data_IF_970405812036
#
_entry.id   IF_970405812036
#
_cell.length_a   1.000
_cell.length_b   1.000
_cell.length_c   1.000
_cell.angle_alpha   90.00
_cell.angle_beta   90.00
_cell.angle_gamma   90.00
#
_symmetry.space_group_name_H-M   'P 1'
#
loop_
_entity.id
_entity.type
_entity.pdbx_description
1 polymer ?
#
# COMPACT_ATOMS: atom_id res chain seq x y z
N UNK A 1 8.02 -8.24 9.69
CA UNK A 1 7.55 -7.34 11.28
C UNK A 1 7.16 -8.02 12.72
N UNK A 2 6.43 -8.69 12.55
CA UNK A 2 5.57 -10.03 13.09
C UNK A 2 6.92 -10.99 14.33
N UNK A 3 7.76 -11.30 13.20
CA UNK A 3 8.63 -12.42 13.08
C UNK A 3 9.81 -11.61 14.52
N UNK A 4 10.18 -10.03 14.19
CA UNK A 4 11.06 -9.71 15.00
C UNK A 4 10.41 -9.60 16.47
N UNK A 5 9.08 -9.02 16.11
CA UNK A 5 7.88 -8.81 17.61
C UNK A 5 7.99 -9.77 18.96
N UNK A 6 8.27 -11.25 18.12
CA UNK A 6 8.22 -12.73 18.89
C UNK A 6 9.25 -13.25 19.12
N UNK A 7 10.44 -13.28 18.86
CA UNK A 7 11.85 -13.38 19.08
C UNK A 7 12.09 -13.81 20.65
N UNK A 8 11.67 -13.30 21.26
CA UNK A 8 11.74 -13.05 22.73
C UNK A 8 10.41 -13.49 23.65
N UNK A 9 9.89 -14.97 22.87
CA UNK A 9 8.69 -15.40 23.59
C UNK A 9 9.26 -16.78 24.12
N UNK A 10 10.99 -16.76 24.57
CA UNK A 10 11.57 -17.73 25.93
C UNK A 10 12.11 -16.36 26.40
N UNK A 11 11.55 -17.05 27.80
CA UNK A 11 11.55 -15.99 28.74
C UNK A 11 13.30 -15.42 28.69
N UNK A 12 13.49 -14.43 29.64
CA UNK A 12 15.20 -14.13 30.02
C UNK A 12 16.22 -15.30 30.08
N UNK A 13 17.03 -15.25 29.28
CA UNK A 13 17.92 -16.01 28.84
C UNK A 13 19.18 -15.59 30.10
N UNK A 14 19.53 -16.84 30.90
CA UNK A 14 20.38 -16.36 32.03
C UNK A 14 21.96 -16.31 30.86
N UNK A 15 21.74 -16.36 30.07
CA UNK A 15 23.37 -15.80 29.17
C UNK A 15 23.66 -14.46 29.25
N UNK A 16 25.17 -14.50 29.21
CA UNK A 16 25.70 -12.83 29.30
C UNK A 16 24.85 -12.08 28.36
N UNK A 17 24.48 -11.24 29.06
CA UNK A 17 24.14 -9.89 28.89
C UNK A 17 24.67 -9.75 27.36
N UNK A 18 23.89 -8.87 26.16
CA UNK A 18 24.70 -8.61 25.49
C UNK A 18 24.11 -8.63 23.38
N UNK A 19 25.01 -7.84 22.65
CA UNK A 19 24.26 -7.76 21.27
C UNK A 19 23.43 -8.73 20.90
N UNK A 20 22.26 -8.95 20.33
CA UNK A 20 21.90 -9.88 19.62
C UNK A 20 22.29 -10.30 18.56
N UNK A 21 23.45 -10.97 17.48
CA UNK A 21 23.28 -11.17 15.88
C UNK A 21 21.88 -11.77 15.26
N UNK A 22 20.92 -12.30 15.58
CA UNK A 22 19.93 -12.57 14.94
C UNK A 22 18.67 -11.58 14.83
N UNK A 23 18.82 -10.63 16.51
CA UNK A 23 18.01 -9.30 16.14
C UNK A 23 17.98 -8.40 15.26
N UNK A 24 19.52 -8.22 14.93
CA UNK A 24 20.27 -7.62 14.20
C UNK A 24 19.79 -7.74 12.84
N UNK A 25 19.88 -8.76 12.33
CA UNK A 25 19.29 -9.04 10.97
C UNK A 25 17.97 -9.08 11.27
N UNK A 26 17.16 -9.59 11.54
CA UNK A 26 15.58 -9.39 12.11
C UNK A 26 15.43 -7.87 11.82
N UNK A 27 16.20 -6.88 12.20
CA UNK A 27 16.02 -5.40 12.49
C UNK A 27 16.28 -5.15 11.04
N UNK A 28 17.63 -5.06 10.21
CA UNK A 28 17.79 -5.24 8.54
C UNK A 28 16.75 -5.38 8.02
N UNK A 29 16.38 -6.87 8.24
CA UNK A 29 15.24 -7.61 7.42
C UNK A 29 13.75 -6.45 6.39
N UNK A 30 13.34 -5.99 8.09
CA UNK A 30 12.26 -4.83 8.64
C UNK A 30 12.76 -3.73 7.91
N UNK A 31 14.03 -3.10 7.80
CA UNK A 31 13.87 -1.95 7.39
C UNK A 31 14.21 -2.36 5.60
N UNK A 32 14.63 -3.28 5.19
CA UNK A 32 15.19 -3.44 3.75
C UNK A 32 13.23 -3.49 3.09
N UNK A 33 12.36 -4.40 4.67
CA UNK A 33 10.99 -4.25 3.54
C UNK A 33 10.45 -3.17 3.76
N UNK A 34 10.79 -2.36 4.55
CA UNK A 34 10.33 -1.12 4.58
C UNK A 34 10.35 -0.16 3.67
N UNK A 35 11.27 0.04 3.06
CA UNK A 35 12.27 0.56 2.28
C UNK A 35 11.49 0.20 0.25
N UNK A 36 11.86 -1.17 0.08
CA UNK A 36 11.12 -2.22 -0.34
C UNK A 36 9.48 -1.50 -0.89
N UNK A 37 8.80 -1.32 -0.04
CA UNK A 37 7.43 -0.64 0.09
C UNK A 37 7.61 0.39 -0.33
N UNK A 38 8.27 1.72 0.59
CA UNK A 38 8.28 2.43 0.31
C UNK A 38 8.34 2.98 -1.62
N UNK A 39 9.08 2.59 -1.91
CA UNK A 39 9.69 2.56 -3.25
C UNK A 39 8.35 2.12 -4.37
N UNK A 40 7.66 0.92 -3.70
CA UNK A 40 6.22 0.91 -4.81
C UNK A 40 5.20 1.58 -4.11
N UNK A 41 5.35 2.82 -3.32
CA UNK A 41 4.53 3.38 -2.84
C UNK A 41 4.60 4.73 -3.35
N UNK A 42 5.52 4.94 -3.71
CA UNK A 42 6.12 6.24 -4.21
C UNK A 42 5.69 6.40 -5.89
N UNK A 43 5.58 4.77 -6.04
CA UNK A 43 5.36 5.05 -7.73
C UNK A 43 4.12 4.78 -7.82
N UNK A 44 3.26 4.27 -6.71
CA UNK A 44 1.53 4.13 -7.10
C UNK A 44 0.95 5.75 -6.71
N UNK A 45 1.74 6.47 -5.63
CA UNK A 45 1.21 7.31 -5.45
C UNK A 45 1.58 8.72 -6.40
N UNK A 46 2.74 8.66 -7.28
CA UNK A 46 3.13 9.50 -8.09
C UNK A 46 2.18 9.26 -9.90
N UNK A 47 1.77 8.06 -9.84
CA UNK A 47 1.34 7.71 -11.19
C UNK A 47 -0.61 7.78 -11.30
N UNK A 48 -0.71 8.03 -9.43
CA UNK A 48 -2.13 8.06 -9.30
C UNK A 48 -3.09 8.86 -9.76
N UNK A 49 -3.96 9.26 -10.60
CA UNK A 49 -5.01 9.95 -10.99
C UNK A 49 -6.23 10.71 -10.04
N UNK A 50 -6.34 9.77 -9.13
CA UNK A 50 -7.10 10.28 -7.95
C UNK A 50 -6.50 10.14 -6.71
N UNK A 51 -6.82 10.96 -5.56
CA UNK A 51 -6.13 11.06 -4.44
C UNK A 51 -5.01 10.87 -4.07
N UNK A 52 -4.73 11.48 -5.17
CA UNK A 52 -2.78 11.76 -5.04
C UNK A 52 -1.90 12.81 -4.37
N UNK A 53 -2.86 13.51 -3.67
CA UNK A 53 -2.24 14.38 -2.18
C UNK A 53 -2.37 13.23 -1.06
N UNK A 54 -3.43 12.92 -1.29
CA UNK A 54 -3.95 12.14 0.12
C UNK A 54 -2.85 10.76 0.22
N UNK A 55 -2.19 9.86 -0.89
CA UNK A 55 -1.74 8.96 -1.14
C UNK A 55 0.16 9.45 -1.07
N UNK A 56 0.35 10.63 -1.66
CA UNK A 56 1.36 11.30 -1.27
C UNK A 56 1.83 11.14 0.47
N UNK A 57 0.89 11.78 1.08
CA UNK A 57 0.75 12.26 2.50
C UNK A 57 0.35 10.74 3.38
N UNK A 58 -0.07 9.72 2.92
CA UNK A 58 0.04 8.39 3.07
C UNK A 58 1.34 7.42 3.52
N UNK A 59 1.94 7.72 2.06
CA UNK A 59 3.39 7.19 1.88
C UNK A 59 4.45 8.15 2.79
N UNK A 60 4.55 9.67 2.76
CA UNK A 60 5.03 10.46 4.44
C UNK A 60 4.82 9.75 5.09
N UNK A 61 3.87 9.26 5.99
CA UNK A 61 3.47 8.95 7.25
C UNK A 61 3.85 7.38 7.08
N UNK A 62 3.98 6.38 6.63
CA UNK A 62 4.94 4.90 6.29
C UNK A 62 6.40 5.19 6.31
N UNK A 63 6.87 6.54 5.76
CA UNK A 63 8.04 6.60 5.44
C UNK A 63 8.66 6.89 6.99
N UNK A 64 8.18 8.13 7.88
CA UNK A 64 8.18 8.13 9.10
C UNK A 64 8.39 6.94 10.26
N UNK A 65 6.73 7.07 10.26
CA UNK A 65 6.78 5.07 11.08
C UNK A 65 7.98 4.15 10.88
N UNK A 66 8.45 4.17 9.78
CA UNK A 66 9.62 3.32 9.20
C UNK A 66 10.82 3.66 9.95
N UNK A 67 11.06 4.88 9.76
CA UNK A 67 12.27 5.71 10.70
C UNK A 67 12.34 5.51 12.08
N UNK A 68 10.82 5.70 12.59
CA UNK A 68 10.85 5.47 14.05
C UNK A 68 11.02 3.63 14.32
N UNK A 69 10.01 2.31 13.61
CA UNK A 69 10.67 1.36 13.78
C UNK A 69 11.93 0.98 13.56
N UNK A 70 12.86 1.52 12.99
CA UNK A 70 14.31 1.31 12.44
C UNK A 70 14.91 1.45 13.90
N UNK A 71 14.47 2.65 14.05
CA UNK A 71 15.71 3.32 15.65
C UNK A 71 15.20 2.36 16.42
N UNK A 72 13.58 2.01 16.54
CA UNK A 72 13.15 1.27 18.09
C UNK A 72 14.03 -0.19 17.99
N UNK A 73 13.99 -0.68 16.56
CA UNK A 73 14.40 -1.79 16.37
C UNK A 73 15.85 -2.17 16.71
N UNK A 74 16.74 -1.27 16.40
CA UNK A 74 18.11 -1.40 16.35
C UNK A 74 18.45 -1.05 17.78
N UNK A 75 17.99 0.39 18.90
CA UNK A 75 17.86 -0.16 20.04
C UNK A 75 17.30 -1.50 20.81
N UNK A 76 16.59 -2.02 20.34
CA UNK A 76 16.32 -3.61 21.06
C UNK A 76 16.75 -4.23 20.39
N UNK A 77 17.77 -4.27 19.20
CA UNK A 77 18.89 -5.44 19.04
C UNK A 77 19.55 -5.21 19.52
N UNK A 78 20.55 -4.33 20.47
CA UNK A 78 21.45 -3.73 20.82
C UNK A 78 21.10 -4.16 22.64
N UNK A 79 19.99 -4.18 23.02
CA UNK A 79 19.77 -5.35 24.21
C UNK A 79 18.29 -5.79 24.21
N UNK A 80 17.90 -6.98 23.85
CA UNK A 80 16.71 -7.81 23.44
C UNK A 80 16.05 -8.02 24.91
N UNK A 81 16.80 -8.25 26.10
CA UNK A 81 16.23 -8.63 27.14
C UNK A 81 15.47 -6.90 27.62
N UNK A 82 15.93 -5.95 27.50
CA UNK A 82 14.80 -4.97 27.73
C UNK A 82 13.45 -5.09 27.52
N UNK A 83 12.45 -5.06 28.21
CA UNK A 83 11.10 -4.88 28.26
C UNK A 83 10.60 -4.00 27.92
N UNK A 84 10.95 -2.72 27.99
CA UNK A 84 10.95 -1.17 27.66
C UNK A 84 11.39 -1.12 26.09
N UNK A 85 12.52 -1.81 26.18
CA UNK A 85 12.99 -1.35 24.03
C UNK A 85 11.84 -2.65 23.37
N UNK A 86 11.58 -3.14 23.92
CA UNK A 86 10.74 -4.14 23.61
C UNK A 86 9.64 -3.39 23.16
N UNK A 87 9.17 -3.28 24.13
CA UNK A 87 7.76 -2.05 24.27
C UNK A 87 7.63 -1.13 23.25
N UNK A 88 8.68 -0.20 23.66
CA UNK A 88 8.80 0.49 22.26
C UNK A 88 8.47 0.31 21.14
N UNK A 89 9.51 -1.21 20.39
CA UNK A 89 9.75 -1.54 18.83
C UNK A 89 8.33 -1.93 19.09
N UNK A 90 7.91 -3.07 19.84
CA UNK A 90 6.45 -3.16 19.29
C UNK A 90 5.04 -2.18 19.40
N UNK A 91 5.48 -1.06 19.69
CA UNK A 91 4.88 0.37 19.62
C UNK A 91 4.50 0.84 18.00
N UNK A 92 5.85 1.11 17.52
CA UNK A 92 6.35 1.36 16.44
C UNK A 92 6.07 0.45 15.12
N UNK A 93 6.00 -0.73 15.68
CA UNK A 93 5.92 -1.43 14.67
C UNK A 93 4.29 -1.68 14.42
N UNK A 94 3.40 -1.68 15.37
CA UNK A 94 1.84 -1.51 15.14
C UNK A 94 2.02 0.19 14.70
N UNK A 95 2.47 0.92 14.73
CA UNK A 95 2.22 2.16 14.40
C UNK A 95 2.20 2.32 12.30
N UNK A 96 3.37 1.58 12.33
CA UNK A 96 4.05 1.24 10.85
C UNK A 96 2.97 0.45 9.90
N UNK A 97 2.74 -0.12 10.85
CA UNK A 97 1.54 -1.44 10.03
C UNK A 97 -0.07 -0.81 9.71
N UNK A 98 -0.49 0.46 11.08
CA UNK A 98 -1.63 1.21 10.70
C UNK A 98 -1.34 2.16 9.75
N UNK A 99 -0.20 2.54 9.42
CA UNK A 99 0.32 3.52 8.43
C UNK A 99 0.17 2.91 6.79
N UNK A 100 0.48 1.34 6.73
CA UNK A 100 1.08 0.99 5.63
C UNK A 100 -0.78 0.27 5.12
N UNK A 101 -1.78 -0.17 6.33
CA UNK A 101 -2.79 -0.24 6.34
C UNK A 101 -3.49 1.18 5.39
N UNK A 102 -3.36 1.83 5.97
CA UNK A 102 -4.35 3.14 5.05
C UNK A 102 -3.23 3.96 4.09
N UNK A 103 -2.67 3.14 4.18
CA UNK A 103 -1.88 3.72 2.55
C UNK A 103 -2.65 2.47 1.82
N UNK A 104 -2.73 1.07 1.72
CA UNK A 104 -3.52 0.36 1.20
C UNK A 104 -4.76 0.26 1.04
N UNK A 105 -5.48 0.64 1.79
CA UNK A 105 -6.70 1.33 1.43
C UNK A 105 -7.07 2.52 0.71
N UNK A 106 -6.02 3.42 0.91
CA UNK A 106 -6.31 4.99 -0.54
C UNK A 106 -5.87 4.32 -1.58
N UNK A 107 -5.23 3.56 -2.23
CA UNK A 107 -4.83 3.09 -3.11
C UNK A 107 -5.90 2.27 -3.66
N UNK A 108 -6.87 1.52 -3.18
CA UNK A 108 -7.67 0.59 -3.06
C UNK A 108 -8.84 1.46 -3.98
N UNK A 109 -8.83 2.57 -3.10
CA UNK A 109 -10.55 3.68 -3.50
C UNK A 109 -9.70 4.27 -4.44
N UNK A 110 -8.59 4.41 -4.88
CA UNK A 110 -8.10 5.25 -6.11
C UNK A 110 -8.27 4.44 -7.30
N UNK A 111 -8.22 3.43 -7.14
CA UNK A 111 -8.59 1.82 -8.71
C UNK A 111 -9.88 2.00 -8.59
N UNK A 112 -10.69 2.14 -7.07
CA UNK A 112 -12.33 1.84 -7.60
C UNK A 112 -12.64 2.81 -7.90
N UNK A 113 -11.85 4.31 -7.95
CA UNK A 113 -12.58 5.57 -8.84
C UNK A 113 -12.26 5.82 -10.01
N UNK A 114 -11.37 5.27 -10.31
CA UNK A 114 -10.81 5.07 -11.46
C UNK A 114 -11.78 4.07 -12.55
N UNK A 115 -12.54 2.59 -11.78
CA UNK A 115 -13.09 2.02 -12.73
C UNK A 115 -14.19 2.86 -12.93
N UNK A 116 -14.60 3.60 -11.74
CA UNK A 116 -16.20 4.52 -11.85
C UNK A 116 -16.18 5.57 -12.76
N UNK A 117 -14.92 5.98 -13.01
CA UNK A 117 -15.09 6.80 -13.75
C UNK A 117 -15.43 6.53 -15.60
N UNK A 118 -14.18 5.66 -15.78
CA UNK A 118 -14.66 4.54 -17.02
C UNK A 118 -15.98 3.85 -17.28
N UNK A 119 -16.83 3.40 -16.31
CA UNK A 119 -17.95 3.21 -16.06
C UNK A 119 -19.20 4.19 -16.47
N UNK A 120 -18.59 5.31 -16.19
CA UNK A 120 -19.24 6.79 -16.36
C UNK A 120 -18.87 7.02 -17.94
N UNK A 121 -18.22 6.98 -18.66
CA UNK A 121 -17.54 6.60 -19.48
C UNK A 121 -18.16 6.35 -21.02
N UNK A 122 -17.92 4.64 -20.65
CA UNK A 122 -19.37 3.60 -21.05
C UNK A 122 -20.92 4.07 -21.24
N UNK A 123 -21.23 4.27 -20.12
CA UNK A 123 -22.96 4.80 -19.71
C UNK A 123 -23.39 5.53 -20.50
N UNK A 124 -22.59 6.63 -20.65
CA UNK A 124 -22.73 8.20 -21.48
C UNK A 124 -22.92 7.76 -22.87
N UNK A 125 -21.63 7.21 -23.39
CA UNK A 125 -21.62 6.70 -25.05
C UNK A 125 -22.75 5.62 -25.30
N UNK A 126 -23.21 4.82 -24.48
CA UNK A 126 -24.63 4.35 -24.56
C UNK A 126 -25.65 4.94 -24.55
N UNK A 127 -25.67 6.03 -24.27
CA UNK A 127 -26.72 7.19 -23.71
C UNK A 127 -26.62 7.66 -25.12
N UNK A 128 -25.21 8.40 -25.85
CA UNK A 128 -25.59 8.53 -27.17
C UNK A 128 -25.95 7.91 -28.02
N UNK A 129 -25.60 6.90 -28.09
CA UNK A 129 -25.63 5.65 -29.02
C UNK A 129 -27.02 5.33 -29.48
N UNK A 130 -27.54 5.48 -28.22
CA UNK A 130 -29.42 5.45 -27.60
C UNK A 130 -29.96 5.97 -28.76
N UNK A 131 -30.00 7.60 -28.42
CA UNK A 131 -30.00 8.98 -29.04
C UNK A 131 -29.48 9.38 -30.63
N UNK A 132 -28.98 8.42 -31.46
CA UNK A 132 -28.55 8.43 -32.80
C UNK A 132 -29.81 8.82 -33.27
N UNK A 133 -29.37 9.60 -34.27
CA UNK A 133 -30.66 10.26 -35.37
C UNK A 133 -30.70 9.49 -36.69
N UNK A 134 -29.74 8.99 -37.13
CA UNK A 134 -29.12 8.53 -38.17
C UNK A 134 -28.56 6.98 -38.38
N UNK A 135 -28.54 6.15 -39.13
CA UNK A 135 -27.73 5.17 -39.04
C UNK A 135 -26.03 5.67 -39.36
N UNK A 136 -26.15 6.45 -40.07
CA UNK A 136 -24.44 6.85 -40.23
C UNK A 136 -23.88 7.22 -38.75
N UNK A 137 -24.80 8.04 -38.01
CA UNK A 137 -24.23 8.32 -36.82
C UNK A 137 -24.22 7.24 -35.61
N UNK A 138 -24.68 6.44 -35.81
CA UNK A 138 -24.54 5.18 -35.01
C UNK A 138 -23.74 4.47 -35.55
N UNK A 139 -23.42 4.33 -36.80
CA UNK A 139 -21.95 3.81 -36.88
C UNK A 139 -20.74 4.12 -36.05
N UNK A 140 -20.72 5.88 -36.46
CA UNK A 140 -19.35 6.44 -35.83
C UNK A 140 -19.50 5.96 -34.25
N UNK A 141 -20.79 6.29 -33.94
CA UNK A 141 -20.70 6.04 -31.93
C UNK A 141 -20.49 4.92 -31.75
N UNK A 142 -21.12 3.79 -32.62
CA UNK A 142 -20.77 2.26 -32.17
C UNK A 142 -18.85 2.33 -31.92
N UNK A 143 -18.24 2.47 -32.86
CA UNK A 143 -16.87 3.03 -33.17
C UNK A 143 -15.89 3.45 -32.66
N UNK A 144 -16.65 4.57 -31.74
CA UNK A 144 -16.01 5.37 -30.57
C UNK A 144 -16.27 4.34 -29.09
N UNK A 145 -17.69 3.83 -29.12
CA UNK A 145 -17.88 3.41 -27.88
C UNK A 145 -17.02 1.60 -27.43
N UNK A 146 -16.90 1.48 -28.52
CA UNK A 146 -15.89 0.04 -28.41
C UNK A 146 -14.78 0.20 -27.66
N UNK A 147 -13.72 0.58 -27.85
CA UNK A 147 -12.41 0.80 -27.17
C UNK A 147 -12.72 0.89 -25.97
N UNK A 148 -13.71 2.11 -25.32
CA UNK A 148 -14.18 2.00 -24.12
C UNK A 148 -14.48 0.83 -23.29
N UNK A 149 -15.31 0.32 -23.92
CA UNK A 149 -16.17 -0.78 -23.67
C UNK A 149 -14.93 -1.83 -23.43
N UNK A 150 -13.90 -2.58 -24.17
CA UNK A 150 -13.06 -2.93 -24.33
C UNK A 150 -12.14 -2.94 -22.67
N UNK A 151 -11.78 -1.36 -22.94
CA UNK A 151 -10.85 -0.93 -21.65
C UNK A 151 -11.41 -1.44 -20.63
N UNK A 152 -12.82 -0.90 -20.21
CA UNK A 152 -13.74 -0.91 -19.03
C UNK A 152 -13.48 -2.72 -18.60
N UNK A 153 -14.03 -3.38 -19.86
CA UNK A 153 -13.57 -5.00 -19.31
C UNK A 153 -12.67 -4.94 -19.01
N UNK A 154 -11.12 -4.83 -19.39
CA UNK A 154 -10.22 -4.81 -18.84
C UNK A 154 -9.69 -4.60 -17.05
N UNK A 155 -10.31 -3.62 -17.07
CA UNK A 155 -10.00 -2.94 -15.87
C UNK A 155 -11.07 -3.77 -14.70
N UNK A 156 -12.11 -4.00 -15.34
CA UNK A 156 -13.14 -5.18 -14.45
C UNK A 156 -12.43 -6.29 -14.28
N UNK A 157 -11.86 -7.03 -14.93
CA UNK A 157 -11.58 -8.76 -15.01
C UNK A 157 -10.27 -8.56 -14.12
N UNK A 158 -9.52 -7.52 -13.92
CA UNK A 158 -8.55 -6.98 -12.79
C UNK A 158 -8.78 -7.15 -11.82
N UNK A 159 -10.35 -6.07 -11.66
CA UNK A 159 -10.57 -6.37 -10.02
C UNK A 159 -11.61 -7.15 -9.76
N UNK A 160 -11.39 -8.25 -10.69
CA UNK A 160 -12.59 -9.33 -10.28
C UNK A 160 -12.05 -10.47 -9.59
N UNK A 161 -10.76 -10.69 -9.69
CA UNK A 161 -9.54 -11.45 -9.72
C UNK A 161 -9.18 -11.92 -8.12
#
# INVERSE_FOLDING_TARGET
>A
VTTLVNTSNKGPSNKKRGRSKKAHVLAASVEQATENFLEKGDKIAKESQFLKEELVAAVEDVRKQGDLMKSASGEFADDPCSSVKRGNMVRAARALLSAVTRLLILADMADVYKLLVQLKVVEEGILKLRNAGTEQDLGILYKALKPEVDKLNIMAAKRQQ
#
